data_IF_348855902269
#
_entry.id   IF_348855902269
#
_cell.length_a   1.000
_cell.length_b   1.000
_cell.length_c   1.000
_cell.angle_alpha   90.00
_cell.angle_beta   90.00
_cell.angle_gamma   90.00
#
_symmetry.space_group_name_H-M   'P 1'
#
loop_
_entity.id
_entity.type
_entity.pdbx_description
1 polymer ?
#
# COMPACT_ATOMS: atom_id res chain seq x y z
N UNK A 1 -31.73 38.47 10.49
CA UNK A 1 -30.69 37.23 10.74
C UNK A 1 -30.49 36.02 9.34
N UNK A 2 -28.96 36.12 9.42
CA UNK A 2 -29.00 35.64 7.47
C UNK A 2 -28.78 34.17 8.26
N UNK A 3 -29.19 32.85 7.97
CA UNK A 3 -28.61 31.70 8.58
C UNK A 3 -26.98 31.49 8.11
N UNK A 4 -26.72 30.77 9.41
CA UNK A 4 -24.99 30.47 9.22
C UNK A 4 -25.17 29.88 8.68
N UNK A 5 -25.01 29.06 7.60
CA UNK A 5 -24.87 27.42 7.14
C UNK A 5 -23.22 27.55 7.86
N UNK A 6 -23.67 26.21 9.01
CA UNK A 6 -22.76 25.48 9.28
C UNK A 6 -22.77 24.64 8.21
N UNK A 7 -21.70 24.68 7.94
CA UNK A 7 -21.29 23.27 6.85
C UNK A 7 -20.79 22.05 7.73
N UNK A 8 -22.23 22.04 7.61
CA UNK A 8 -22.48 20.13 8.48
C UNK A 8 -21.60 19.17 7.68
N UNK A 9 -20.29 19.33 8.11
CA UNK A 9 -19.57 17.70 7.56
C UNK A 9 -20.63 16.61 8.16
N UNK A 10 -21.08 16.22 6.96
CA UNK A 10 -21.90 15.10 7.34
C UNK A 10 -21.23 13.77 7.47
N UNK A 11 -21.17 13.92 8.46
CA UNK A 11 -20.79 12.51 8.84
C UNK A 11 -21.04 11.13 8.36
N UNK A 12 -22.54 11.32 7.94
CA UNK A 12 -23.09 9.95 7.38
C UNK A 12 -22.95 9.11 6.37
N UNK A 13 -21.65 9.75 5.96
CA UNK A 13 -21.16 9.15 4.44
C UNK A 13 -19.85 8.74 4.98
N UNK A 14 -18.93 9.31 5.89
CA UNK A 14 -17.52 8.63 6.55
C UNK A 14 -17.92 7.48 7.46
N UNK A 15 -18.93 7.63 8.32
CA UNK A 15 -19.29 6.36 8.72
C UNK A 15 -19.71 5.20 8.23
N UNK A 16 -20.79 5.58 7.39
CA UNK A 16 -20.75 4.39 5.81
C UNK A 16 -19.87 4.03 5.25
N UNK A 17 -18.81 4.45 5.23
CA UNK A 17 -17.66 4.37 4.56
C UNK A 17 -16.37 3.40 5.51
N UNK A 18 -16.21 4.02 6.77
CA UNK A 18 -16.00 3.14 7.99
C UNK A 18 -16.86 1.61 8.08
N UNK A 19 -18.01 1.53 8.17
CA UNK A 19 -18.67 0.45 8.31
C UNK A 19 -18.70 -0.48 7.24
N UNK A 20 -18.43 0.03 6.21
CA UNK A 20 -18.41 -0.89 4.55
C UNK A 20 -16.89 -1.51 5.13
N UNK A 21 -16.04 -0.91 5.57
CA UNK A 21 -14.37 -1.21 5.65
C UNK A 21 -14.60 -2.16 6.52
N UNK A 22 -15.11 -2.31 7.61
CA UNK A 22 -15.19 -3.37 8.86
C UNK A 22 -15.78 -4.25 8.05
N UNK A 23 -16.80 -4.25 7.32
CA UNK A 23 -17.83 -5.62 6.90
C UNK A 23 -16.95 -6.54 5.59
N UNK A 24 -16.05 -5.59 5.16
CA UNK A 24 -15.07 -6.34 4.28
C UNK A 24 -14.00 -6.58 5.33
N UNK A 25 -13.44 -6.49 6.14
CA UNK A 25 -12.46 -6.87 7.23
C UNK A 25 -13.63 -8.21 8.05
N UNK A 26 -13.73 -8.37 8.34
CA UNK A 26 -15.28 -9.20 8.96
C UNK A 26 -15.55 -10.50 8.06
N UNK A 27 -15.75 -10.25 6.63
CA UNK A 27 -16.11 -10.84 5.55
C UNK A 27 -14.36 -12.05 5.20
N UNK A 28 -13.86 -11.00 5.23
CA UNK A 28 -12.13 -11.98 5.44
C UNK A 28 -12.21 -12.36 6.44
N UNK A 29 -12.26 -12.01 7.79
CA UNK A 29 -12.18 -13.13 8.72
C UNK A 29 -12.97 -14.20 9.10
N UNK A 30 -14.51 -14.53 8.76
CA UNK A 30 -15.26 -15.60 8.36
C UNK A 30 -15.16 -16.28 6.83
N UNK A 31 -14.74 -15.59 6.16
CA UNK A 31 -14.34 -16.92 4.85
C UNK A 31 -12.69 -17.92 4.98
N UNK A 32 -11.80 -16.84 5.79
CA UNK A 32 -10.32 -17.13 5.91
C UNK A 32 -9.90 -17.48 6.88
N UNK A 33 -10.88 -17.82 8.01
CA UNK A 33 -10.33 -17.56 9.66
C UNK A 33 -8.57 -17.83 9.76
N UNK A 34 -8.05 -19.30 9.31
CA UNK A 34 -6.77 -19.59 9.81
C UNK A 34 -5.73 -18.46 8.98
N UNK A 35 -5.88 -18.15 7.99
CA UNK A 35 -5.17 -17.08 7.58
C UNK A 35 -5.14 -15.86 8.32
N UNK A 36 -6.56 -15.32 8.66
CA UNK A 36 -6.55 -14.18 9.16
C UNK A 36 -5.86 -14.07 10.60
N UNK A 37 -5.91 -15.13 11.30
CA UNK A 37 -5.48 -15.14 12.30
C UNK A 37 -3.58 -15.39 12.20
N UNK A 38 -2.80 -15.84 10.86
CA UNK A 38 -1.67 -16.31 10.67
C UNK A 38 -1.26 -14.02 10.59
N UNK A 39 -2.06 -13.87 9.70
CA UNK A 39 -2.62 -12.64 9.01
C UNK A 39 -2.18 -11.67 10.22
N UNK A 40 -2.58 -11.14 11.50
CA UNK A 40 -2.70 -10.25 12.40
C UNK A 40 -1.64 -10.29 13.20
N UNK A 41 -0.64 -11.91 13.17
CA UNK A 41 0.55 -11.64 13.88
C UNK A 41 2.20 -11.56 12.87
N UNK A 42 1.43 -10.71 11.77
CA UNK A 42 2.54 -10.29 10.89
C UNK A 42 3.67 -9.65 11.30
N UNK A 43 3.32 -8.53 11.88
CA UNK A 43 4.60 -7.39 12.22
C UNK A 43 5.33 -8.59 13.33
N UNK A 44 4.73 -9.58 14.01
CA UNK A 44 6.03 -10.35 14.61
C UNK A 44 6.17 -11.91 14.36
N UNK A 45 5.72 -12.08 13.43
CA UNK A 45 5.87 -13.66 12.57
C UNK A 45 5.56 -13.59 11.02
N UNK A 46 6.80 -13.88 10.78
CA UNK A 46 6.68 -13.88 8.98
C UNK A 46 6.16 -15.03 8.66
N UNK A 47 5.30 -15.84 9.51
CA UNK A 47 4.67 -17.42 9.52
C UNK A 47 3.74 -17.08 8.01
N UNK A 48 2.84 -16.14 8.47
CA UNK A 48 1.99 -15.86 7.11
C UNK A 48 2.68 -15.81 5.88
N UNK A 49 3.57 -14.84 5.17
CA UNK A 49 4.22 -15.00 4.36
C UNK A 49 4.82 -16.15 4.01
N UNK A 50 5.58 -16.83 4.98
CA UNK A 50 6.47 -18.27 4.52
C UNK A 50 5.05 -19.06 4.17
N UNK A 51 4.41 -19.34 4.56
CA UNK A 51 3.45 -20.41 4.10
C UNK A 51 2.53 -20.15 3.27
N UNK A 52 2.26 -18.50 2.96
CA UNK A 52 1.57 -18.33 1.73
C UNK A 52 1.91 -18.55 0.32
N UNK A 53 3.51 -18.11 0.36
CA UNK A 53 4.14 -17.89 -0.92
C UNK A 53 4.27 -19.77 -1.21
N UNK A 54 4.60 -20.89 -0.60
CA UNK A 54 4.61 -21.93 -0.72
C UNK A 54 3.21 -23.01 -1.47
N UNK A 55 2.39 -22.46 -1.35
CA UNK A 55 0.48 -22.75 -1.19
C UNK A 55 -0.70 -22.32 -2.09
N UNK A 56 0.37 -22.04 -3.61
CA UNK A 56 -0.55 -21.47 -4.37
C UNK A 56 -1.52 -21.35 -4.57
N UNK A 57 -2.52 -20.29 -5.37
CA UNK A 57 -4.09 -20.42 -6.15
C UNK A 57 -4.99 -19.79 -4.95
N UNK A 58 -5.25 -20.01 -3.53
CA UNK A 58 -6.43 -19.66 -2.66
C UNK A 58 -5.62 -18.78 -1.91
N UNK A 59 -4.96 -18.09 -2.08
CA UNK A 59 -3.87 -16.99 -1.49
C UNK A 59 -5.00 -15.61 -1.83
N UNK A 60 -5.26 -15.72 -2.87
CA UNK A 60 -5.40 -14.40 -3.98
C UNK A 60 -6.78 -13.97 -3.72
N UNK A 61 -7.61 -14.59 -3.07
CA UNK A 61 -8.95 -14.13 -2.49
C UNK A 61 -9.20 -13.34 -1.44
N UNK A 62 -8.09 -13.83 -0.26
CA UNK A 62 -8.35 -13.31 1.05
C UNK A 62 -7.33 -12.18 0.92
N UNK A 63 -6.22 -12.22 -0.07
CA UNK A 63 -5.14 -10.78 -0.61
C UNK A 63 -6.02 -9.67 -0.74
N UNK A 64 -6.60 -10.27 -2.06
CA UNK A 64 -7.71 -9.27 -2.36
C UNK A 64 -9.07 -8.50 -1.57
N UNK A 65 -9.26 -9.29 -0.52
CA UNK A 65 -10.50 -8.55 0.33
C UNK A 65 -9.80 -7.62 1.27
N UNK A 66 -8.44 -8.38 1.89
CA UNK A 66 -8.00 -7.18 2.35
C UNK A 66 -6.78 -5.97 1.48
N UNK A 67 -6.97 -5.34 0.65
CA UNK A 67 -6.46 -5.02 0.15
C UNK A 67 -7.50 -3.81 -0.28
N UNK A 68 -8.93 -4.49 -0.68
CA UNK A 68 -10.20 -3.76 -0.89
C UNK A 68 -9.88 -2.73 0.62
N UNK A 69 -10.26 -3.37 1.57
CA UNK A 69 -9.79 -3.07 3.09
C UNK A 69 -9.10 -1.70 3.20
N UNK A 70 -8.04 -2.29 3.00
CA UNK A 70 -7.15 -1.09 3.17
C UNK A 70 -6.82 0.23 2.16
N UNK A 71 -7.77 -0.36 0.78
CA UNK A 71 -7.86 1.07 0.03
C UNK A 71 -8.84 1.82 0.62
N UNK A 72 -9.73 1.32 0.85
CA UNK A 72 -11.08 2.28 1.44
C UNK A 72 -10.15 2.70 3.00
N UNK A 73 -9.50 2.38 3.42
CA UNK A 73 -9.25 3.07 4.99
C UNK A 73 -7.90 4.06 4.39
N UNK A 74 -7.10 4.39 3.47
CA UNK A 74 -6.25 4.68 3.06
C UNK A 74 -6.69 5.92 2.33
N UNK A 75 -7.56 5.76 1.17
CA UNK A 75 -7.97 6.77 0.93
C UNK A 75 -9.15 7.66 1.72
N UNK A 76 -9.75 7.06 2.67
CA UNK A 76 -10.90 7.83 3.70
C UNK A 76 -9.45 8.67 4.74
N UNK A 77 -8.56 7.91 5.09
CA UNK A 77 -7.44 8.58 6.27
C UNK A 77 -6.89 10.37 5.38
N UNK A 78 -6.20 9.57 3.75
CA UNK A 78 -6.28 10.58 3.01
C UNK A 78 -6.79 11.83 3.11
N UNK A 79 -7.94 11.45 2.65
CA UNK A 79 -8.89 12.65 2.65
C UNK A 79 -9.26 13.26 3.80
N UNK A 80 -8.99 12.64 5.36
CA UNK A 80 -8.91 13.81 6.22
C UNK A 80 -7.23 14.33 6.69
N UNK A 81 -6.68 13.74 6.03
CA UNK A 81 -5.37 15.32 5.89
C UNK A 81 -5.63 15.93 5.23
N UNK A 82 -6.09 16.22 3.80
CA UNK A 82 -6.40 16.52 2.79
C UNK A 82 -6.88 17.83 4.17
N UNK A 83 -8.03 17.81 4.43
CA UNK A 83 -9.14 18.30 5.01
C UNK A 83 -8.83 19.02 6.49
N UNK A 84 -7.88 18.29 7.14
CA UNK A 84 -7.18 18.77 8.40
C UNK A 84 -5.93 19.99 7.92
N UNK A 85 -5.14 19.68 7.21
CA UNK A 85 -3.83 20.74 6.63
C UNK A 85 -4.70 21.23 5.81
N UNK A 86 -5.88 21.87 4.87
CA UNK A 86 -6.64 22.80 4.24
C UNK A 86 -5.78 22.87 3.08
N UNK A 87 -5.16 21.73 2.62
CA UNK A 87 -4.19 21.57 1.31
C UNK A 87 -4.88 21.55 0.09
N UNK A 88 -6.61 21.37 0.06
CA UNK A 88 -6.94 21.86 -1.20
C UNK A 88 -8.36 22.52 -0.71
N UNK A 89 -9.09 23.02 -1.26
CA UNK A 89 -10.64 23.23 -1.34
C UNK A 89 -11.61 22.08 -1.74
N UNK A 90 -12.44 21.85 -1.07
CA UNK A 90 -12.97 20.76 -0.65
C UNK A 90 -14.72 20.82 -1.34
N UNK A 91 -15.14 21.60 -2.31
CA UNK A 91 -16.28 21.66 -2.91
C UNK A 91 -17.00 20.87 -2.27
N UNK A 92 -17.37 19.72 -3.02
CA UNK A 92 -18.06 18.42 -2.59
C UNK A 92 -17.20 16.90 -1.51
N UNK A 93 -17.20 17.01 -0.45
CA UNK A 93 -16.53 16.06 0.41
C UNK A 93 -16.76 14.62 -0.15
N UNK A 94 -17.54 14.32 -0.71
CA UNK A 94 -18.12 12.64 -0.98
C UNK A 94 -17.66 12.37 -2.36
N UNK A 95 -17.35 13.25 -3.55
CA UNK A 95 -17.26 13.55 -4.34
C UNK A 95 -15.19 13.49 -4.58
N UNK A 96 -14.54 14.33 -3.93
CA UNK A 96 -12.78 14.25 -3.17
C UNK A 96 -12.58 13.56 -2.72
N UNK A 97 -13.74 12.36 -1.89
CA UNK A 97 -13.31 11.11 -1.49
C UNK A 97 -13.13 9.98 -2.36
N UNK A 98 -14.16 9.82 -3.36
CA UNK A 98 -14.38 9.29 -4.47
C UNK A 98 -12.75 9.59 -5.64
N UNK A 99 -12.33 10.65 -5.91
CA UNK A 99 -11.51 10.84 -7.24
C UNK A 99 -10.12 11.12 -5.94
N UNK A 100 -9.87 10.48 -5.00
CA UNK A 100 -8.84 9.94 -3.70
C UNK A 100 -9.02 8.73 -3.83
N UNK A 101 -10.20 8.16 -3.93
CA UNK A 101 -10.25 6.28 -4.06
C UNK A 101 -9.63 5.71 -5.21
N UNK A 102 -10.35 6.71 -6.35
CA UNK A 102 -10.22 6.27 -7.54
C UNK A 102 -8.86 6.19 -7.86
N UNK A 103 -8.13 7.47 -7.89
CA UNK A 103 -6.77 7.58 -7.94
C UNK A 103 -5.40 6.21 -7.19
N UNK A 104 -5.94 6.61 -5.73
CA UNK A 104 -5.35 5.33 -5.25
C UNK A 104 -5.39 3.77 -5.82
N UNK A 105 -6.54 3.91 -6.27
CA UNK A 105 -6.84 2.26 -7.04
C UNK A 105 -6.23 1.94 -7.86
N UNK A 106 -6.46 2.91 -8.63
CA UNK A 106 -5.40 3.51 -10.51
C UNK A 106 -4.03 2.58 -9.79
N UNK A 107 -3.30 4.08 -9.13
CA UNK A 107 -1.76 4.01 -8.47
C UNK A 107 -1.19 2.54 -8.42
N UNK A 108 -2.27 1.90 -7.33
CA UNK A 108 -1.68 0.27 -6.75
C UNK A 108 -1.91 -0.70 -8.00
N UNK A 109 -2.58 -0.61 -8.85
CA UNK A 109 -2.88 -1.36 -9.94
C UNK A 109 -1.76 -1.17 -10.61
N UNK A 110 -1.51 -0.09 -11.43
CA UNK A 110 -0.43 0.03 -12.25
C UNK A 110 0.61 -0.23 -11.82
N UNK A 111 1.39 0.36 -9.98
CA UNK A 111 2.18 -0.49 -9.60
C UNK A 111 2.56 -1.71 -9.54
N UNK A 112 1.57 -2.71 -9.29
CA UNK A 112 1.31 -4.02 -9.33
C UNK A 112 1.63 -4.78 -10.91
N UNK A 113 1.31 -4.24 -11.44
CA UNK A 113 1.43 -4.63 -13.42
C UNK A 113 3.27 -4.37 -13.44
N UNK A 114 3.89 -3.38 -13.07
CA UNK A 114 5.07 -3.10 -13.37
C UNK A 114 5.94 -4.03 -12.36
N UNK A 115 5.75 -4.19 -11.76
CA UNK A 115 6.24 -5.27 -11.03
C UNK A 115 6.18 -6.40 -11.48
N UNK A 116 5.51 -6.71 -11.41
CA UNK A 116 4.75 -8.11 -12.39
C UNK A 116 5.71 -8.23 -13.46
N UNK A 117 5.43 -6.80 -14.36
CA UNK A 117 6.33 -7.07 -16.09
C UNK A 117 7.61 -6.99 -15.56
N UNK A 118 8.38 -6.87 -14.23
CA UNK A 118 9.68 -6.58 -14.02
C UNK A 118 9.66 -7.88 -14.06
N UNK A 119 9.20 -8.86 -13.44
CA UNK A 119 9.10 -10.73 -12.94
C UNK A 119 9.31 -11.34 -14.13
N UNK A 120 8.10 -10.91 -14.99
CA UNK A 120 7.98 -11.49 -16.40
C UNK A 120 9.19 -10.99 -17.09
N UNK A 121 10.25 -10.45 -17.54
CA UNK A 121 10.93 -9.78 -18.40
C UNK A 121 12.40 -9.95 -17.67
N UNK A 122 12.98 -10.40 -16.49
CA UNK A 122 13.67 -11.22 -15.52
C UNK A 122 13.14 -12.91 -16.02
N UNK A 123 12.39 -13.36 -16.01
CA UNK A 123 12.50 -14.70 -16.10
C UNK A 123 12.47 -15.18 -14.11
N UNK A 124 11.58 -14.72 -13.19
CA UNK A 124 12.16 -14.86 -12.32
C UNK A 124 10.87 -14.37 -11.11
N UNK A 125 9.29 -14.74 -11.79
CA UNK A 125 8.11 -14.15 -11.58
C UNK A 125 8.06 -15.02 -9.99
N UNK A 126 8.44 -16.09 -9.54
CA UNK A 126 8.22 -16.70 -8.20
C UNK A 126 8.96 -15.84 -7.50
N UNK A 127 10.15 -15.14 -7.42
CA UNK A 127 11.01 -14.02 -6.65
C UNK A 127 10.49 -12.83 -6.43
N UNK A 128 9.99 -11.90 -7.65
CA UNK A 128 8.99 -10.41 -7.32
C UNK A 128 7.79 -11.10 -6.75
N UNK A 129 7.25 -12.36 -7.42
CA UNK A 129 5.77 -12.30 -6.80
C UNK A 129 5.99 -12.37 -5.23
N UNK A 130 6.57 -12.94 -5.28
CA UNK A 130 6.61 -13.06 -3.28
C UNK A 130 7.67 -11.95 -3.14
N UNK A 131 7.89 -10.63 -3.45
CA UNK A 131 8.02 -9.34 -2.97
C UNK A 131 7.33 -8.67 -2.93
N UNK A 132 6.36 -8.87 -4.02
CA UNK A 132 5.18 -7.76 -4.22
C UNK A 132 4.02 -8.65 -2.78
N UNK A 133 3.82 -9.62 -2.99
CA UNK A 133 2.87 -10.07 -2.21
C UNK A 133 3.65 -9.35 -0.82
N UNK A 134 4.64 -9.98 -0.07
CA UNK A 134 5.11 -9.66 1.31
C UNK A 134 4.70 -7.69 1.49
N UNK A 135 5.40 -7.23 0.35
CA UNK A 135 5.05 -5.89 0.27
C UNK A 135 3.21 -4.96 0.86
N UNK A 136 2.88 -5.75 -0.17
CA UNK A 136 1.35 -5.66 -0.04
C UNK A 136 0.64 -5.97 1.46
N UNK A 137 1.48 -7.66 1.48
CA UNK A 137 0.60 -7.40 3.11
C UNK A 137 0.77 -6.79 4.26
N UNK A 138 2.46 -6.25 4.15
CA UNK A 138 2.42 -4.93 5.53
C UNK A 138 1.65 -4.45 4.94
N UNK A 139 1.31 -3.35 3.88
CA UNK A 139 0.62 -2.45 3.68
C UNK A 139 -0.65 -2.89 4.29
N UNK A 140 -1.14 -4.11 3.90
CA UNK A 140 -2.23 -4.60 4.15
C UNK A 140 -2.53 -4.45 5.49
N UNK A 141 -1.73 -4.83 5.96
CA UNK A 141 -1.96 -4.92 7.58
C UNK A 141 -1.87 -3.13 8.53
N UNK A 142 -1.31 -2.20 7.70
CA UNK A 142 -1.05 -1.32 7.99
C UNK A 142 -2.61 -0.77 7.74
N UNK A 143 -3.22 -0.89 7.02
CA UNK A 143 -4.71 -0.50 6.71
C UNK A 143 -5.52 -0.65 8.13
N UNK A 144 -5.40 -2.09 8.94
CA UNK A 144 -6.10 -2.23 10.12
C UNK A 144 -5.83 -0.82 11.02
N UNK A 145 -4.40 -0.41 11.00
CA UNK A 145 -4.44 0.70 12.41
C UNK A 145 -4.74 1.97 11.25
N UNK A 146 -4.73 2.41 10.14
CA UNK A 146 -5.49 3.27 10.06
C UNK A 146 -6.93 3.55 9.58
N UNK A 147 -7.57 2.19 9.73
CA UNK A 147 -9.02 2.10 10.03
C UNK A 147 -9.27 2.42 12.09
N UNK A 148 -8.60 2.00 12.39
CA UNK A 148 -8.67 2.65 14.24
C UNK A 148 -8.48 4.21 13.84
N UNK A 149 -7.44 4.48 13.27
CA UNK A 149 -6.85 6.06 13.15
C UNK A 149 -8.59 6.96 12.97
N UNK A 150 -8.94 6.33 11.74
CA UNK A 150 -9.68 6.42 10.74
C UNK A 150 -11.28 6.67 12.15
N UNK A 151 -11.30 6.63 12.69
CA UNK A 151 -13.00 6.13 13.69
C UNK A 151 -12.18 6.76 14.92
N UNK A 152 -11.03 6.84 15.32
CA UNK A 152 -10.48 8.05 16.11
C UNK A 152 -10.74 9.70 15.86
N UNK A 153 -10.49 10.16 14.39
CA UNK A 153 -10.44 11.42 13.82
C UNK A 153 -11.64 11.62 13.72
N UNK A 154 -12.75 11.08 13.23
CA UNK A 154 -13.48 11.11 12.91
C UNK A 154 -14.93 11.48 14.33
N UNK A 155 -14.23 10.74 15.58
CA UNK A 155 -15.70 10.46 16.94
C UNK A 155 -15.10 11.02 17.65
N UNK A 156 -13.22 10.79 18.23
CA UNK A 156 -13.11 11.55 19.44
C UNK A 156 -11.93 12.70 19.84
N UNK A 157 -11.08 12.72 18.24
CA UNK A 157 -10.27 13.44 18.10
C UNK A 157 -10.43 14.34 16.92
N UNK A 158 -11.70 14.64 16.04
CA UNK A 158 -12.24 15.41 15.16
C UNK A 158 -10.84 15.97 14.56
N UNK A 159 -10.08 15.53 12.99
CA UNK A 159 -9.23 16.49 12.48
C UNK A 159 -8.09 16.81 13.97
N UNK A 160 -7.18 16.02 14.78
CA UNK A 160 -6.67 16.49 15.10
C UNK A 160 -5.30 16.26 14.34
N UNK A 161 -4.57 17.04 14.28
CA UNK A 161 -2.65 16.83 13.86
C UNK A 161 -2.33 15.96 14.44
N UNK A 162 -1.83 15.74 15.40
CA UNK A 162 -1.53 14.81 16.37
C UNK A 162 -1.79 13.50 16.43
N UNK A 163 -2.84 12.99 16.32
CA UNK A 163 -3.28 11.97 15.94
C UNK A 163 -2.65 11.49 14.71
N UNK A 164 -3.16 11.99 13.36
CA UNK A 164 -2.14 11.97 12.09
C UNK A 164 -1.03 11.53 12.19
N UNK A 165 -0.01 12.75 12.73
CA UNK A 165 1.05 12.20 13.31
C UNK A 165 1.76 10.64 13.79
N UNK A 166 0.91 10.71 14.91
CA UNK A 166 1.34 9.60 16.05
C UNK A 166 1.21 8.53 14.64
N UNK A 167 -0.24 8.58 13.97
CA UNK A 167 -0.44 7.29 13.15
C UNK A 167 0.44 7.04 11.92
N UNK A 168 0.95 8.15 11.47
CA UNK A 168 1.88 7.86 10.57
C UNK A 168 2.63 7.32 10.72
N UNK A 169 3.55 7.87 11.88
CA UNK A 169 4.90 7.44 12.44
C UNK A 169 4.70 5.87 12.42
N UNK A 170 3.62 5.26 13.12
CA UNK A 170 2.96 3.95 13.60
C UNK A 170 2.91 2.68 12.17
N UNK A 171 2.41 3.22 10.81
CA UNK A 171 1.99 2.69 9.24
C UNK A 171 3.61 2.98 9.17
N UNK A 172 4.38 3.98 9.30
CA UNK A 172 5.83 3.68 8.41
C UNK A 172 6.59 2.82 9.38
N UNK A 173 6.75 2.44 10.53
CA UNK A 173 7.13 1.86 11.15
C UNK A 173 6.71 0.33 10.75
N UNK A 174 5.66 -0.02 10.35
CA UNK A 174 4.88 -1.60 10.31
C UNK A 174 5.50 -1.58 8.64
N UNK A 175 5.78 -0.74 8.26
CA UNK A 175 5.85 -0.61 6.96
C UNK A 175 7.53 -0.94 6.54
N UNK A 176 8.37 -0.14 7.64
CA UNK A 176 10.02 -0.83 7.69
C UNK A 176 10.41 -2.00 7.98
N UNK A 177 9.23 -2.64 8.68
CA UNK A 177 9.81 -3.67 9.46
C UNK A 177 9.70 -5.09 8.31
N UNK A 178 8.36 -4.63 7.70
CA UNK A 178 8.19 -5.72 6.28
C UNK A 178 9.51 -5.35 5.04
N UNK A 179 10.39 -4.11 4.78
CA UNK A 179 10.88 -4.12 4.12
C UNK A 179 12.09 -4.91 4.48
N UNK A 180 12.55 -4.48 5.90
CA UNK A 180 13.99 -5.00 6.44
C UNK A 180 14.06 -6.70 6.70
N UNK A 181 12.43 -6.96 6.92
CA UNK A 181 12.52 -8.54 6.95
C UNK A 181 12.92 -9.04 5.76
N UNK A 182 12.18 -8.46 4.48
CA UNK A 182 12.25 -8.87 2.98
C UNK A 182 13.70 -8.89 2.56
N UNK A 183 14.24 -7.87 3.04
CA UNK A 183 15.31 -8.03 2.59
C UNK A 183 16.37 -8.64 3.01
N UNK A 184 16.59 -8.92 4.45
CA UNK A 184 16.94 -9.86 4.81
C UNK A 184 16.70 -11.52 4.50
N UNK A 185 15.38 -11.91 4.16
CA UNK A 185 15.00 -13.19 3.54
C UNK A 185 15.47 -12.86 2.15
N UNK A 186 15.72 -12.24 1.40
CA UNK A 186 15.81 -12.38 -0.27
C UNK A 186 17.48 -11.53 -0.06
N UNK A 187 18.11 -11.28 0.62
CA UNK A 187 19.52 -10.66 0.14
C UNK A 187 20.42 -10.98 -0.83
N UNK A 188 20.32 -12.63 -0.54
CA UNK A 188 21.31 -13.29 -1.48
C UNK A 188 21.20 -13.59 -2.91
N UNK A 189 19.53 -13.23 -2.97
CA UNK A 189 19.13 -13.20 -4.52
C UNK A 189 19.30 -12.01 -5.23
N UNK A 190 18.60 -10.81 -4.36
CA UNK A 190 18.47 -9.63 -4.58
C UNK A 190 20.24 -8.60 -4.95
N UNK A 191 21.17 -8.93 -4.44
CA UNK A 191 22.29 -8.90 -4.68
C UNK A 191 22.67 -9.01 -6.01
N UNK A 192 23.17 -9.68 -6.22
CA UNK A 192 23.27 -9.93 -8.27
C UNK A 192 23.12 -9.32 -9.19
N UNK A 193 21.10 -9.17 -8.40
CA UNK A 193 20.47 -8.43 -9.72
C UNK A 193 20.91 -6.99 -9.35
N UNK A 194 21.33 -6.22 -8.06
CA UNK A 194 21.53 -5.21 -8.15
C UNK A 194 23.07 -4.66 -8.87
N UNK A 195 23.52 -5.92 -8.81
CA UNK A 195 25.07 -5.55 -9.25
C UNK A 195 24.90 -5.22 -10.93
N UNK A 196 24.48 -6.47 -10.97
CA UNK A 196 24.31 -6.70 -12.61
C UNK A 196 23.19 -4.97 -13.07
N UNK A 197 22.25 -4.87 -12.74
CA UNK A 197 21.91 -3.31 -13.13
C UNK A 197 22.90 -2.08 -12.78
N UNK A 198 23.82 -1.97 -11.97
CA UNK A 198 24.75 -1.27 -11.87
C UNK A 198 25.08 -1.12 -13.10
N UNK A 199 25.96 -2.34 -13.38
CA UNK A 199 26.82 -3.44 -15.12
C UNK A 199 26.13 -2.74 -15.80
N UNK A 200 24.80 -2.68 -16.50
CA UNK A 200 23.77 -2.53 -17.42
C UNK A 200 24.22 -1.10 -17.74
N UNK A 201 23.58 -0.06 -16.11
CA UNK A 201 23.82 1.27 -16.56
C UNK A 201 25.16 1.75 -17.19
N UNK A 202 26.39 1.20 -16.14
CA UNK A 202 27.52 1.86 -17.16
C UNK A 202 27.86 0.93 -18.25
N UNK A 203 27.43 -0.06 -18.53
CA UNK A 203 27.85 -0.52 -20.32
C UNK A 203 27.22 0.58 -21.01
N UNK A 204 25.72 1.18 -20.70
CA UNK A 204 24.68 1.85 -21.52
C UNK A 204 25.93 3.37 -21.39
N UNK A 205 26.48 3.64 -20.38
CA UNK A 205 26.98 5.25 -20.33
C UNK A 205 28.46 4.90 -21.44
N UNK A 206 29.19 4.05 -21.59
CA UNK A 206 30.06 3.15 -22.19
C UNK A 206 29.65 3.16 -23.63
N UNK A 207 28.79 2.89 -24.08
CA UNK A 207 28.09 2.76 -24.94
C UNK A 207 28.42 3.64 -26.33
N UNK A 208 27.70 4.80 -25.94
CA UNK A 208 28.23 5.81 -26.76
C UNK A 208 29.29 6.22 -27.25
N UNK A 209 30.49 6.09 -26.02
CA UNK A 209 31.89 6.48 -26.57
C UNK A 209 32.42 5.65 -27.89
N UNK A 210 32.04 4.01 -27.42
CA UNK A 210 32.32 3.17 -28.60
C UNK A 210 32.37 3.35 -29.56
N UNK A 211 30.83 3.55 -29.69
CA UNK A 211 30.20 3.94 -30.78
C UNK A 211 30.69 5.25 -31.76
N UNK A 212 31.18 6.33 -31.29
CA UNK A 212 31.75 7.72 -31.40
C UNK A 212 33.13 7.63 -32.03
N UNK A 213 34.05 6.37 -31.11
CA UNK A 213 35.18 5.98 -31.69
C UNK A 213 35.30 5.04 -33.08
N UNK A 214 33.97 4.30 -33.20
CA UNK A 214 33.94 3.24 -34.18
C UNK A 214 33.88 4.32 -35.64
N UNK A 215 33.29 5.75 -35.40
CA UNK A 215 32.61 5.96 -36.64
C UNK A 215 34.06 7.46 -36.75
N UNK A 216 34.86 7.91 -36.02
CA UNK A 216 36.27 8.34 -36.65
C UNK A 216 36.78 7.68 -37.23
N UNK A 217 36.76 6.24 -37.22
CA UNK A 217 37.94 5.32 -38.05
C UNK A 217 37.73 5.03 -39.05
N UNK A 218 36.81 5.66 -40.00
CA UNK A 218 36.21 5.73 -41.48
C UNK A 218 36.08 6.90 -42.38
#
# INVERSE_FOLDING_TARGET
MEPIEKTIISFDWMTLTVFIGLVVLALGKYLFHKKFLNFIILPFNDKYILLHIKKGQFSHWFHLLLTLFQLINISLFLFLILQTFELAPVPNSFLSYLIVLGFLALFELVKFLVQMFTGFVFNNLGLFGSVVFSKISYLNYSGIIIAVANILLIYITPLSKTTIYVVLVLVFLINGIGITKLLKNHQKALFPFFVYFILYLCALEIAPLVLIGSYFKG
#
